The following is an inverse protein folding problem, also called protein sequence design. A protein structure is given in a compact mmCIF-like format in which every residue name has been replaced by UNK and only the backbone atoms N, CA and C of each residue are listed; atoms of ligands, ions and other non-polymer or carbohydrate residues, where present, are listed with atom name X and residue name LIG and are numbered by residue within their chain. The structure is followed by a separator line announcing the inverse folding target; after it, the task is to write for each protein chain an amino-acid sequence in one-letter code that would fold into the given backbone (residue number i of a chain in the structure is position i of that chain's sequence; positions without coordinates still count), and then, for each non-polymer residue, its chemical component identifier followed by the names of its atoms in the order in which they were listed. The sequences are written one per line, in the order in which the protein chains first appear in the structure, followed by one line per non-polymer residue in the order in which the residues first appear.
data_IF_709569159368
#
_entry.id   IF_709569159368
#
_cell.length_a   1.000
_cell.length_b   1.000
_cell.length_c   1.000
_cell.angle_alpha   90.00
_cell.angle_beta   90.00
_cell.angle_gamma   90.00
#
_symmetry.space_group_name_H-M   'P 1'
#
loop_
_entity.id
_entity.type
_entity.pdbx_description
1 polymer ?
#
# COMPACT_ATOMS: atom_id res chain seq x y z
N UNK A 1 8.95 -2.72 18.66
CA UNK A 1 7.80 -2.66 19.74
C UNK A 1 7.47 -0.91 19.31
N UNK A 2 8.20 0.39 19.57
CA UNK A 2 7.45 1.47 19.80
C UNK A 2 6.74 1.96 18.62
N UNK A 3 6.83 1.12 16.84
CA UNK A 3 6.04 1.43 16.04
C UNK A 3 4.43 1.41 15.67
N UNK A 4 4.54 0.38 16.56
CA UNK A 4 3.03 -0.31 17.41
C UNK A 4 2.06 0.37 18.03
N UNK A 5 2.88 0.68 18.90
CA UNK A 5 1.96 2.07 19.75
C UNK A 5 1.39 3.53 19.05
N UNK A 6 2.56 3.83 17.94
CA UNK A 6 1.74 4.77 17.85
C UNK A 6 0.30 4.67 16.42
N UNK A 7 0.06 3.53 16.17
CA UNK A 7 -0.95 2.97 15.37
C UNK A 7 -2.57 2.95 16.63
N UNK A 8 -2.00 1.76 17.31
CA UNK A 8 -2.82 1.76 18.87
C UNK A 8 -3.37 3.29 19.44
N UNK A 9 -2.38 4.33 19.38
CA UNK A 9 -2.44 5.52 20.50
C UNK A 9 -3.26 6.65 19.37
N UNK A 10 -3.49 6.43 17.78
CA UNK A 10 -4.00 7.19 16.90
C UNK A 10 -5.33 6.44 16.65
N UNK A 11 -5.26 4.78 17.00
CA UNK A 11 -7.50 4.46 17.36
C UNK A 11 -7.34 4.49 18.29
N UNK A 12 -6.90 4.59 19.54
CA UNK A 12 -7.48 5.34 20.56
C UNK A 12 -7.99 6.81 20.73
N UNK A 13 -7.44 7.45 20.01
CA UNK A 13 -7.34 9.30 20.26
C UNK A 13 -8.35 8.95 18.98
N UNK A 14 -8.34 8.68 17.57
CA UNK A 14 -9.51 8.63 16.75
C UNK A 14 -10.33 8.15 17.10
N UNK A 15 -10.63 7.22 18.46
CA UNK A 15 -11.74 6.37 18.70
C UNK A 15 -12.62 7.33 19.89
N UNK A 16 -11.62 8.38 20.68
CA UNK A 16 -12.30 9.29 21.78
C UNK A 16 -12.72 10.21 20.85
N UNK A 17 -12.41 11.20 19.57
CA UNK A 17 -13.20 12.00 19.05
C UNK A 17 -14.54 11.34 18.03
N UNK A 18 -14.44 10.04 17.95
CA UNK A 18 -15.72 9.69 17.09
C UNK A 18 -16.50 9.15 18.69
N UNK A 19 -16.09 8.90 19.50
CA UNK A 19 -17.12 8.90 20.94
C UNK A 19 -18.00 9.89 21.47
N UNK A 20 -17.15 11.02 21.27
CA UNK A 20 -17.00 12.68 21.68
C UNK A 20 -18.68 13.25 20.70
N UNK A 21 -18.68 12.56 19.42
CA UNK A 21 -19.71 13.00 18.56
C UNK A 21 -20.96 11.90 19.16
N UNK A 22 -20.67 10.93 19.57
CA UNK A 22 -21.85 9.86 19.84
C UNK A 22 -23.16 10.27 20.27
N UNK A 23 -23.23 11.62 20.62
CA UNK A 23 -24.72 11.66 20.22
C UNK A 23 -25.84 11.93 19.04
N UNK A 24 -24.79 11.65 17.92
CA UNK A 24 -25.51 11.46 16.82
C UNK A 24 -25.82 9.67 16.61
N UNK A 25 -27.26 9.36 16.39
CA UNK A 25 -27.66 7.92 15.83
C UNK A 25 -26.40 7.46 15.19
N UNK A 26 -25.88 6.38 15.15
CA UNK A 26 -24.89 5.88 14.17
C UNK A 26 -25.66 5.17 13.04
N UNK A 27 -25.89 5.48 12.27
CA UNK A 27 -26.52 4.06 10.75
C UNK A 27 -25.67 3.76 10.54
N UNK A 28 -25.55 2.43 10.82
CA UNK A 28 -24.33 1.13 9.88
C UNK A 28 -24.46 0.89 8.53
N UNK A 29 -24.14 2.00 7.86
CA UNK A 29 -24.03 1.81 5.99
C UNK A 29 -23.87 0.20 5.19
N UNK A 30 -24.47 -0.45 5.59
CA UNK A 30 -24.15 -1.52 4.96
C UNK A 30 -24.22 -1.97 3.80
N UNK A 31 -23.03 -1.85 2.80
CA UNK A 31 -23.58 -2.10 1.73
C UNK A 31 -22.58 -3.13 1.01
N UNK A 32 -21.99 -3.57 -0.21
CA UNK A 32 -21.49 -4.67 -0.79
C UNK A 32 -19.97 -4.36 0.06
N UNK A 33 -19.42 -3.06 -0.19
CA UNK A 33 -18.15 -3.34 0.05
C UNK A 33 -18.25 -3.26 1.62
N UNK A 34 -18.74 -3.21 2.56
CA UNK A 34 -19.02 -3.31 4.07
C UNK A 34 -19.00 -4.82 4.38
N UNK A 35 -19.76 -5.82 3.41
CA UNK A 35 -20.06 -7.17 3.69
C UNK A 35 -18.73 -7.68 3.51
N UNK A 36 -18.43 -7.50 2.32
CA UNK A 36 -16.93 -8.00 1.59
C UNK A 36 -15.87 -8.00 2.72
N UNK A 37 -15.49 -6.90 2.64
CA UNK A 37 -14.22 -6.61 3.40
C UNK A 37 -14.11 -6.79 4.99
N UNK A 38 -15.49 -7.51 5.59
CA UNK A 38 -15.70 -7.86 6.65
C UNK A 38 -15.88 -8.96 6.89
N UNK A 39 -16.58 -9.46 5.68
CA UNK A 39 -15.90 -11.63 5.38
C UNK A 39 -13.77 -11.67 5.07
N UNK A 40 -13.57 -10.83 4.88
CA UNK A 40 -12.18 -10.88 4.31
C UNK A 40 -11.73 -10.76 5.84
N UNK A 41 -11.90 -9.64 6.30
CA UNK A 41 -11.07 -9.65 7.87
C UNK A 41 -11.86 -10.82 8.81
N UNK A 42 -12.88 -10.90 8.78
CA UNK A 42 -12.87 -12.22 10.02
C UNK A 42 -12.61 -13.36 9.33
N UNK A 43 -12.57 -13.93 8.22
CA UNK A 43 -11.33 -14.84 7.67
C UNK A 43 -9.96 -14.54 8.36
N UNK A 44 -9.29 -13.80 7.74
CA UNK A 44 -7.87 -13.72 8.39
C UNK A 44 -7.96 -13.78 10.00
N UNK A 45 -8.82 -12.70 10.55
CA UNK A 45 -8.95 -13.07 12.20
C UNK A 45 -8.89 -14.19 12.73
N UNK A 46 -10.34 -14.90 12.20
CA UNK A 46 -9.82 -16.55 12.43
C UNK A 46 -8.66 -17.62 12.09
N UNK A 47 -8.10 -17.02 11.20
CA UNK A 47 -6.68 -18.06 10.81
C UNK A 47 -5.97 -17.56 11.45
N UNK A 48 -5.80 -15.76 12.19
CA UNK A 48 -5.23 -15.62 13.29
C UNK A 48 -4.57 -15.89 14.60
N UNK A 49 -5.84 -16.98 15.15
CA UNK A 49 -6.30 -17.84 16.09
C UNK A 49 -5.53 -18.89 16.53
N UNK A 50 -5.45 -19.40 15.35
CA UNK A 50 -4.87 -20.99 15.08
C UNK A 50 -3.39 -20.67 15.19
N UNK A 51 -2.63 -19.40 14.73
CA UNK A 51 -1.41 -19.52 14.91
C UNK A 51 -1.10 -18.41 15.97
N UNK A 52 0.39 -18.80 17.04
CA UNK A 52 0.57 -18.33 18.08
C UNK A 52 0.54 -16.65 17.97
N UNK A 53 -0.13 -16.15 17.17
CA UNK A 53 0.53 -14.63 16.34
C UNK A 53 -0.60 -13.56 17.24
N UNK A 54 -1.15 -13.99 18.25
CA UNK A 54 -2.10 -12.91 18.96
C UNK A 54 -2.36 -11.76 18.92
N UNK A 55 -0.97 -11.13 18.95
CA UNK A 55 -0.53 -9.86 18.63
C UNK A 55 -1.24 -8.96 17.54
N UNK A 56 -1.40 -10.02 16.18
CA UNK A 56 -1.67 -9.96 14.72
C UNK A 56 -3.52 -9.29 15.02
N UNK A 57 -3.84 -10.32 15.47
CA UNK A 57 -5.53 -10.51 15.99
C UNK A 57 -5.99 -9.62 16.57
N UNK A 58 -4.99 -8.52 17.64
CA UNK A 58 -5.63 -7.41 18.22
C UNK A 58 -5.67 -6.17 16.98
N UNK A 59 -4.36 -6.49 16.20
CA UNK A 59 -4.47 -5.34 15.71
C UNK A 59 -5.46 -4.79 14.26
N UNK A 60 -5.66 -6.99 13.86
CA UNK A 60 -6.98 -6.83 12.53
C UNK A 60 -8.18 -6.37 13.02
N UNK A 61 -8.62 -7.27 14.55
CA UNK A 61 -9.91 -6.03 15.14
C UNK A 61 -10.09 -4.17 14.97
N UNK A 62 -8.99 -3.86 15.89
CA UNK A 62 -8.34 -2.70 15.93
C UNK A 62 -9.05 -1.84 14.41
N UNK A 63 -8.06 -2.53 12.96
CA UNK A 63 -8.60 -1.88 12.52
C UNK A 63 -9.43 -1.94 12.09
N UNK A 64 -10.43 -3.09 11.67
CA UNK A 64 -12.22 -3.24 11.90
C UNK A 64 -12.62 -2.16 12.30
N UNK A 65 -12.41 -1.97 13.45
CA UNK A 65 -13.21 -1.02 14.25
C UNK A 65 -13.07 0.24 14.05
N UNK A 66 -11.31 0.80 13.54
CA UNK A 66 -11.37 1.83 12.91
C UNK A 66 -12.26 2.07 11.57
N UNK A 67 -12.14 1.09 10.73
CA UNK A 67 -12.63 1.29 9.33
C UNK A 67 -14.21 1.37 9.71
N UNK A 68 -15.13 1.18 10.86
CA UNK A 68 -16.49 0.97 11.06
C UNK A 68 -16.83 2.84 11.24
N UNK A 69 -16.18 2.81 12.13
CA UNK A 69 -15.89 4.43 12.88
C UNK A 69 -15.69 5.09 11.71
N UNK A 70 -14.76 5.49 10.95
CA UNK A 70 -14.44 6.28 9.71
C UNK A 70 -15.37 6.52 8.77
N UNK A 71 -16.37 4.96 8.56
CA UNK A 71 -16.90 4.74 7.54
C UNK A 71 -18.75 5.85 8.05
N UNK A 72 -18.76 5.83 9.27
CA UNK A 72 -20.07 6.33 10.02
C UNK A 72 -20.01 7.36 10.42
N UNK A 73 -18.44 8.24 10.66
CA UNK A 73 -18.16 9.27 11.10
C UNK A 73 -18.44 10.26 9.75
N UNK A 74 -19.62 11.83 10.47
CA UNK A 74 -19.46 12.47 9.42
C UNK A 74 -18.23 13.48 9.34
N UNK A 75 -17.25 13.54 9.01
CA UNK A 75 -15.83 13.92 8.44
C UNK A 75 -15.99 14.66 7.67
N UNK A 76 -15.17 15.93 7.83
CA UNK A 76 -14.84 16.44 6.26
C UNK A 76 -13.66 16.16 5.69
N UNK A 77 -14.06 15.06 4.51
CA UNK A 77 -12.92 14.39 3.79
C UNK A 77 -12.33 15.50 3.35
N UNK A 78 -12.41 16.87 2.85
CA UNK A 78 -11.83 17.90 2.29
C UNK A 78 -10.29 17.80 3.27
N UNK A 79 -10.84 18.45 4.44
CA UNK A 79 -9.71 18.70 5.97
C UNK A 79 -8.74 17.43 5.72
N UNK A 80 -9.54 16.13 6.04
CA UNK A 80 -8.60 14.94 6.24
C UNK A 80 -7.77 14.81 5.27
N UNK A 81 -8.21 14.81 3.59
CA UNK A 81 -7.32 15.08 2.56
C UNK A 81 -6.24 15.91 2.37
N UNK A 82 -6.44 16.77 3.18
CA UNK A 82 -5.74 18.47 3.36
C UNK A 82 -4.43 18.05 4.11
N UNK A 83 -4.60 17.01 5.50
CA UNK A 83 -3.93 16.64 6.50
C UNK A 83 -2.79 15.69 5.69
N UNK A 84 -3.63 15.07 4.82
CA UNK A 84 -2.62 13.64 4.32
C UNK A 84 -1.11 14.14 2.84
N UNK A 85 -1.74 15.18 2.53
CA UNK A 85 -1.04 16.10 2.00
C UNK A 85 -0.32 16.43 2.42
N UNK A 86 -0.23 17.30 3.89
CA UNK A 86 0.50 17.69 4.80
C UNK A 86 1.58 17.18 5.13
N UNK A 87 1.18 15.75 5.48
CA UNK A 87 1.88 14.57 6.10
C UNK A 87 2.79 14.35 4.64
N UNK A 88 2.43 14.14 3.69
CA UNK A 88 3.28 13.99 2.64
C UNK A 88 4.47 14.60 2.41
N UNK A 89 4.13 16.19 2.59
CA UNK A 89 4.93 17.44 2.17
C UNK A 89 6.25 17.35 3.50
N UNK A 90 5.67 17.34 4.71
CA UNK A 90 6.27 17.13 5.67
C UNK A 90 7.36 15.90 5.85
N UNK A 91 6.62 14.88 5.51
CA UNK A 91 7.47 13.62 5.05
C UNK A 91 8.81 13.95 3.90
N UNK A 92 8.74 14.30 3.13
CA UNK A 92 9.34 14.98 1.80
C UNK A 92 10.50 15.81 2.36
N UNK A 93 10.31 16.70 2.84
CA UNK A 93 11.03 17.88 4.10
C UNK A 93 12.66 16.76 4.74
N UNK A 94 11.37 16.16 5.36
CA UNK A 94 12.28 15.09 6.33
C UNK A 94 13.59 14.58 5.68
N UNK A 95 12.58 13.73 4.46
CA UNK A 95 13.78 13.06 3.81
C UNK A 95 14.86 13.92 2.83
N UNK A 96 14.52 15.04 2.63
CA UNK A 96 15.59 16.02 1.81
C UNK A 96 16.34 16.27 3.05
N UNK A 97 16.45 16.61 4.19
CA UNK A 97 17.06 17.19 5.39
C UNK A 97 17.86 15.52 5.59
N UNK A 98 17.62 14.94 5.54
CA UNK A 98 18.29 13.84 5.56
C UNK A 98 19.20 13.68 3.94
N UNK A 99 18.79 13.56 2.90
CA UNK A 99 19.70 13.65 1.87
C UNK A 99 20.86 14.76 1.68
N UNK A 100 20.89 15.99 2.42
CA UNK A 100 21.63 17.33 2.67
C UNK A 100 22.52 16.95 4.04
N UNK A 101 22.41 15.78 4.84
CA UNK A 101 23.36 15.37 5.79
C UNK A 101 22.90 16.23 7.37
N UNK A 102 21.76 17.11 7.00
CA UNK A 102 21.62 17.71 8.24
C UNK A 102 20.74 17.00 9.03
N UNK A 103 20.18 15.80 8.86
CA UNK A 103 20.00 14.45 9.78
C UNK A 103 20.41 13.45 9.38
N UNK A 104 21.03 12.30 10.40
CA UNK A 104 21.43 11.30 9.85
C UNK A 104 20.66 10.05 9.66
N UNK A 105 20.44 9.46 9.15
CA UNK A 105 19.94 8.02 8.89
C UNK A 105 20.58 6.97 9.88
N UNK A 106 19.77 6.39 10.30
CA UNK A 106 19.72 4.85 10.98
C UNK A 106 20.39 3.65 10.45
N UNK A 107 20.33 4.24 8.89
CA UNK A 107 20.14 2.91 8.29
C UNK A 107 21.69 3.33 7.00
N UNK A 108 21.81 1.69 6.57
CA UNK A 108 22.61 2.18 5.12
C UNK A 108 22.60 2.96 4.28
N UNK A 109 21.45 3.52 4.12
CA UNK A 109 20.52 4.13 2.92
C UNK A 109 20.59 5.44 3.29
N UNK A 110 20.58 6.51 2.22
CA UNK A 110 21.26 8.27 2.83
C UNK A 110 19.72 8.45 3.14
N UNK A 111 18.41 7.99 2.36
CA UNK A 111 17.31 8.62 2.69
C UNK A 111 16.17 7.37 2.89
N UNK A 112 15.92 7.45 3.93
CA UNK A 112 14.36 6.41 4.64
C UNK A 112 13.91 6.93 5.17
N UNK A 113 14.03 8.75 5.96
CA UNK A 113 12.53 9.20 6.73
C UNK A 113 12.47 8.62 7.70
N UNK A 114 11.55 7.98 8.82
CA UNK A 114 11.55 7.37 9.63
C UNK A 114 11.18 5.76 9.66
N UNK A 115 11.37 5.07 8.40
CA UNK A 115 11.34 3.87 8.00
C UNK A 115 12.91 3.25 7.78
N UNK A 116 12.67 1.98 7.98
CA UNK A 116 13.92 1.39 8.10
C UNK A 116 14.62 0.69 6.67
N UNK A 117 13.90 1.10 5.62
CA UNK A 117 14.15 1.15 4.22
C UNK A 117 13.74 2.23 3.23
N UNK A 118 14.43 2.32 2.16
CA UNK A 118 13.09 3.34 1.36
C UNK A 118 12.44 3.29 0.58
N UNK A 119 12.11 2.01 0.30
CA UNK A 119 10.41 1.13 0.06
C UNK A 119 9.66 2.21 0.98
N UNK A 120 10.30 1.86 2.20
CA UNK A 120 8.80 2.24 3.51
C UNK A 120 8.86 4.04 3.32
N UNK A 121 9.86 4.42 2.99
CA UNK A 121 9.46 5.93 2.98
C UNK A 121 9.03 6.34 1.76
N UNK A 122 9.32 5.59 0.52
CA UNK A 122 8.80 6.14 -0.41
C UNK A 122 7.00 5.77 -0.11
N UNK A 123 7.00 4.43 -0.01
CA UNK A 123 5.46 4.34 0.42
C UNK A 123 4.53 5.65 0.95
N UNK A 124 4.81 5.93 2.08
CA UNK A 124 4.78 7.08 2.65
C UNK A 124 4.44 8.29 1.85
N UNK A 125 5.38 8.52 1.16
CA UNK A 125 4.90 9.83 0.22
C UNK A 125 4.28 9.99 -0.67
N UNK A 126 4.05 8.50 -1.81
CA UNK A 126 3.72 8.08 -2.60
C UNK A 126 2.02 8.01 -2.37
N UNK A 127 1.91 7.74 -0.90
CA UNK A 127 0.45 7.26 -1.04
C UNK A 127 -0.20 8.73 -0.37
N UNK A 128 0.52 9.27 -0.01
CA UNK A 128 -0.07 10.87 0.20
C UNK A 128 0.13 11.75 -1.20
N UNK A 129 0.80 11.10 -2.13
CA UNK A 129 0.36 12.24 -3.47
C UNK A 129 -0.87 12.20 -4.17
N UNK A 130 -1.60 11.45 -4.53
CA UNK A 130 -3.19 11.18 -4.89
C UNK A 130 -3.94 12.95 -4.26
N UNK A 131 -3.83 12.76 -2.48
CA UNK A 131 -4.00 13.71 -2.31
C UNK A 131 -3.69 15.40 -2.29
N UNK A 132 -2.71 15.43 -2.55
CA UNK A 132 -1.93 16.60 -3.10
C UNK A 132 -2.26 17.04 -4.73
N UNK A 133 -2.40 15.85 -5.40
CA UNK A 133 -2.32 16.43 -6.77
C UNK A 133 -3.74 16.20 -7.23
N UNK A 134 -5.00 15.64 -6.37
CA UNK A 134 -6.08 15.85 -6.80
C UNK A 134 -6.92 17.44 -5.76
N UNK A 135 -6.08 17.96 -5.28
CA UNK A 135 -6.59 19.35 -4.94
C UNK A 135 -7.15 20.07 -5.42
N UNK A 136 -7.64 21.00 -5.46
CA UNK A 136 -8.64 22.18 -6.53
C UNK A 136 -7.56 23.58 -6.10
N UNK A 137 -6.97 24.38 -6.52
CA UNK A 137 -6.22 25.12 -6.29
C UNK A 137 -5.77 26.05 -7.83
N UNK A 138 -6.23 28.13 -6.85
CA UNK A 138 -6.28 29.12 -7.87
C UNK A 138 -5.17 29.80 -7.70
N UNK A 139 -4.64 30.28 -8.35
CA UNK A 139 -3.58 31.58 -8.26
C UNK A 139 -2.54 31.44 -7.35
N UNK A 140 -2.30 32.01 -5.97
CA UNK A 140 -0.79 31.78 -5.88
C UNK A 140 -0.67 30.35 -5.12
N UNK A 141 -1.72 29.93 -4.91
CA UNK A 141 -1.86 27.96 -4.32
C UNK A 141 -1.79 27.12 -5.11
N UNK A 142 -1.91 27.19 -6.49
CA UNK A 142 -1.71 26.58 -7.47
C UNK A 142 -0.23 26.36 -7.74
N UNK A 143 0.67 27.11 -7.68
CA UNK A 143 2.19 27.49 -7.47
C UNK A 143 2.57 26.75 -6.59
N UNK A 144 2.31 27.06 -5.47
CA UNK A 144 2.67 26.07 -4.14
C UNK A 144 2.19 24.78 -4.69
N UNK A 145 0.85 24.32 -4.49
CA UNK A 145 1.09 23.05 -5.11
C UNK A 145 1.86 22.39 -5.97
N UNK A 146 2.05 22.97 -7.13
CA UNK A 146 2.81 22.36 -8.41
C UNK A 146 4.58 21.95 -7.60
N UNK A 147 5.06 23.23 -6.80
CA UNK A 147 6.56 23.12 -5.79
C UNK A 147 6.36 21.81 -4.81
N UNK A 148 4.95 21.40 -4.07
CA UNK A 148 4.74 20.78 -3.26
C UNK A 148 4.65 19.31 -4.41
N UNK A 149 4.07 19.24 -5.33
CA UNK A 149 4.31 18.01 -6.02
C UNK A 149 5.48 17.91 -6.45
N UNK A 150 6.17 18.69 -6.89
CA UNK A 150 7.74 18.17 -7.50
C UNK A 150 8.66 18.11 -6.44
N UNK A 151 8.50 18.78 -5.36
CA UNK A 151 9.28 18.36 -4.04
C UNK A 151 9.15 16.83 -3.56
N UNK A 152 7.88 16.14 -3.82
CA UNK A 152 7.44 14.72 -3.13
C UNK A 152 7.97 13.90 -4.30
N UNK A 153 8.58 14.08 -5.84
CA UNK A 153 8.87 13.65 -6.61
C UNK A 153 10.10 13.78 -6.30
N UNK A 154 10.90 14.62 -6.31
CA UNK A 154 12.26 14.21 -6.15
C UNK A 154 12.54 13.80 -5.18
N UNK A 155 12.39 14.02 -3.79
CA UNK A 155 12.77 12.60 -2.74
C UNK A 155 12.07 11.68 -3.09
N UNK A 156 11.19 11.12 -3.40
CA UNK A 156 11.25 9.79 -3.96
C UNK A 156 12.54 9.14 -4.88
N UNK A 157 12.85 10.13 -5.90
CA UNK A 157 13.91 9.86 -6.88
C UNK A 157 15.13 9.29 -6.04
N UNK A 158 15.44 10.70 -4.92
CA UNK A 158 16.60 10.55 -4.09
C UNK A 158 16.92 9.54 -2.98
N UNK A 159 15.45 8.90 -2.83
CA UNK A 159 15.61 7.93 -1.80
C UNK A 159 16.09 6.63 -2.42
N UNK A 160 16.13 6.28 -3.97
CA UNK A 160 16.56 5.05 -4.78
C UNK A 160 15.56 4.03 -5.09
N UNK A 161 14.05 4.56 -4.69
CA UNK A 161 13.10 3.56 -4.33
C UNK A 161 12.31 3.32 -5.70
N UNK A 162 12.58 2.21 -6.43
CA UNK A 162 12.42 1.72 -7.42
C UNK A 162 10.99 1.54 -7.72
N UNK A 163 10.50 1.25 -6.74
CA UNK A 163 8.66 0.95 -6.83
C UNK A 163 8.05 2.26 -6.64
N UNK A 164 8.76 3.03 -6.12
CA UNK A 164 8.06 4.63 -5.63
C UNK A 164 7.90 5.05 -6.72
N UNK A 165 8.89 5.30 -7.38
CA UNK A 165 9.38 5.94 -8.90
C UNK A 165 8.54 5.40 -9.46
N UNK A 166 8.18 4.14 -10.14
CA UNK A 166 7.09 3.37 -11.11
C UNK A 166 5.93 3.89 -10.56
N UNK A 167 5.39 3.46 -9.09
CA UNK A 167 4.00 4.09 -8.53
C UNK A 167 3.65 5.40 -8.81
N UNK A 168 4.54 6.39 -8.64
CA UNK A 168 4.43 7.46 -9.16
C UNK A 168 4.42 7.60 -10.84
N UNK A 169 4.66 7.41 -11.44
CA UNK A 169 4.64 7.57 -12.80
C UNK A 169 3.20 7.22 -13.45
N UNK A 170 2.62 5.69 -12.77
CA UNK A 170 1.87 5.18 -13.17
C UNK A 170 0.29 6.41 -12.53
N UNK A 171 1.05 6.31 -11.36
CA UNK A 171 -0.53 7.33 -10.45
C UNK A 171 -0.26 8.59 -11.31
N UNK A 172 0.14 9.02 -11.78
CA UNK A 172 0.54 10.87 -12.12
C UNK A 172 -0.33 10.31 -13.70
N UNK A 173 0.50 9.37 -14.67
CA UNK A 173 -0.07 9.09 -15.67
C UNK A 173 -1.66 8.84 -16.13
N UNK A 174 -2.48 7.96 -15.02
CA UNK A 174 -3.80 7.64 -14.43
C UNK A 174 -4.79 8.96 -14.22
N UNK A 175 -3.84 9.80 -12.92
CA UNK A 175 -4.55 10.86 -12.76
C UNK A 175 -4.90 11.84 -14.22
N UNK A 176 -3.90 12.01 -15.00
CA UNK A 176 -4.26 12.85 -15.94
C UNK A 176 -5.02 12.00 -17.16
N UNK A 177 -4.51 10.85 -17.64
CA UNK A 177 -5.81 9.80 -18.03
C UNK A 177 -6.90 10.10 -17.96
N UNK A 178 -7.49 10.11 -16.81
CA UNK A 178 -8.64 9.79 -15.92
C UNK A 178 -9.23 11.42 -15.97
N UNK A 179 -8.95 12.55 -15.90
CA UNK A 179 -9.12 13.64 -15.73
C UNK A 179 -9.45 14.36 -17.35
N UNK A 180 -8.60 14.12 -18.52
CA UNK A 180 -8.66 14.72 -19.60
C UNK A 180 -9.08 13.30 -20.45
N UNK A 181 -10.12 12.45 -19.70
CA UNK A 181 -10.80 11.34 -20.94
C UNK A 181 -11.10 12.11 -22.14
N UNK A 182 -12.01 12.85 -21.97
CA UNK A 182 -12.31 13.49 -23.07
C UNK A 182 -11.87 13.92 -24.32
N UNK A 183 -10.49 13.93 -23.78
CA UNK A 183 -9.35 14.85 -24.85
C UNK A 183 -8.77 13.35 -25.41
N UNK A 184 -8.57 12.41 -25.07
CA UNK A 184 -7.82 11.45 -24.90
C UNK A 184 -8.67 10.01 -25.40
N UNK A 185 -9.98 10.34 -25.52
CA UNK A 185 -11.13 9.58 -26.19
C UNK A 185 -10.73 9.65 -27.83
N UNK A 186 -10.51 10.23 -28.49
CA UNK A 186 -10.17 10.62 -30.05
C UNK A 186 -8.52 10.39 -30.59
N UNK A 187 -8.03 10.20 -29.70
CA UNK A 187 -6.64 9.14 -29.96
C UNK A 187 -6.31 8.18 -29.05
N UNK A 188 -7.11 7.97 -28.30
CA UNK A 188 -7.06 7.00 -27.10
C UNK A 188 -6.05 5.57 -27.23
N UNK A 189 -6.12 5.38 -28.63
CA UNK A 189 -4.62 3.96 -29.10
C UNK A 189 -3.56 4.89 -28.71
N UNK A 190 -3.12 5.90 -29.48
CA UNK A 190 -1.73 6.18 -29.57
C UNK A 190 -1.69 7.29 -27.68
N UNK A 191 -2.69 7.09 -26.87
CA UNK A 191 -2.17 7.62 -25.70
C UNK A 191 -2.18 6.29 -24.84
N UNK A 192 -2.81 5.28 -25.20
CA UNK A 192 -2.52 4.04 -24.06
C UNK A 192 -1.26 3.46 -24.33
N UNK A 193 -1.17 3.42 -26.30
CA UNK A 193 0.44 2.10 -26.48
C UNK A 193 1.77 3.23 -25.69
N UNK A 194 1.28 5.01 -26.05
CA UNK A 194 2.74 5.50 -25.82
C UNK A 194 2.64 5.44 -24.24
N UNK A 195 1.98 5.45 -23.51
CA UNK A 195 1.97 5.59 -22.03
C UNK A 195 2.40 4.18 -21.61
N UNK A 196 1.78 3.18 -22.21
CA UNK A 196 2.29 1.66 -21.93
C UNK A 196 3.98 1.46 -22.39
N UNK A 197 4.21 1.58 -23.46
CA UNK A 197 5.70 1.79 -23.56
C UNK A 197 6.54 2.44 -23.30
N UNK A 198 6.18 3.53 -22.37
CA UNK A 198 6.75 3.99 -21.56
C UNK A 198 7.02 3.53 -20.09
N UNK A 199 5.89 3.15 -19.67
CA UNK A 199 5.85 2.11 -18.65
C UNK A 199 7.07 1.05 -18.75
N UNK A 200 6.54 0.51 -19.84
CA UNK A 200 7.88 -1.00 -19.94
C UNK A 200 9.09 -0.25 -19.81
N UNK A 201 9.07 0.53 -20.71
CA UNK A 201 10.59 0.94 -20.83
C UNK A 201 11.33 1.50 -19.35
N UNK A 202 10.33 1.99 -18.55
CA UNK A 202 10.82 2.84 -17.20
C UNK A 202 10.89 1.49 -16.52
N UNK A 203 10.15 0.32 -16.49
CA UNK A 203 10.17 -0.60 -15.71
C UNK A 203 11.62 -1.57 -15.58
N UNK A 204 11.82 -1.61 -17.31
CA UNK A 204 13.40 -2.62 -18.03
C UNK A 204 14.43 -1.22 -17.04
N UNK A 205 14.33 -0.19 -17.48
CA UNK A 205 15.10 0.53 -17.26
C UNK A 205 15.54 0.51 -15.63
N UNK A 206 14.02 0.45 -14.68
CA UNK A 206 14.56 0.25 -13.39
C UNK A 206 15.07 -1.20 -12.81
N UNK A 207 15.32 -2.09 -13.77
CA UNK A 207 15.66 -3.24 -13.60
C UNK A 207 16.73 -3.25 -13.47
N UNK A 208 17.47 -2.77 -14.63
CA UNK A 208 19.10 -2.47 -15.18
C UNK A 208 19.33 -1.63 -13.73
N UNK A 209 19.11 -1.06 -13.40
CA UNK A 209 19.44 0.10 -11.87
C UNK A 209 20.15 -0.77 -10.67
N UNK A 210 19.65 -2.08 -10.33
CA UNK A 210 19.88 -2.79 -9.50
C UNK A 210 19.57 -4.21 -9.52
N UNK A 211 20.85 -4.76 -10.75
CA UNK A 211 20.03 -6.35 -11.12
C UNK A 211 20.39 -7.51 -10.03
N UNK A 212 21.05 -7.78 -8.94
CA UNK A 212 21.38 -8.31 -8.14
C UNK A 212 20.39 -8.05 -6.97
N UNK A 213 19.31 -6.94 -6.51
CA UNK A 213 17.79 -7.15 -5.94
C UNK A 213 17.43 -7.68 -7.17
N UNK A 214 17.28 -7.31 -7.79
CA UNK A 214 15.85 -8.10 -8.62
C UNK A 214 16.16 -9.38 -8.96
N UNK A 215 17.24 -10.21 -8.97
CA UNK A 215 17.64 -11.62 -8.86
C UNK A 215 17.40 -12.21 -7.80
N UNK A 216 17.83 -11.63 -6.68
CA UNK A 216 17.36 -12.26 -5.31
C UNK A 216 16.09 -11.93 -4.69
N UNK A 217 14.95 -11.73 -5.24
CA UNK A 217 13.80 -11.26 -5.43
C UNK A 217 12.79 -12.81 -6.60
N UNK A 218 13.70 -12.70 -7.50
CA UNK A 218 13.16 -14.08 -8.21
C UNK A 218 13.50 -15.33 -7.60
N UNK A 219 14.72 -15.38 -6.88
CA UNK A 219 15.21 -16.70 -6.54
C UNK A 219 13.77 -16.55 -4.86
N UNK A 220 13.48 -15.57 -3.80
CA UNK A 220 12.99 -15.69 -2.99
C UNK A 220 11.41 -15.79 -3.35
N UNK A 221 10.86 -16.04 -4.64
CA UNK A 221 9.39 -16.29 -5.48
C UNK A 221 9.78 -17.66 -6.03
N UNK A 222 11.27 -17.96 -6.62
CA UNK A 222 11.19 -19.39 -6.56
C UNK A 222 10.39 -20.54 -5.32
N UNK A 223 11.64 -20.15 -3.97
CA UNK A 223 11.59 -20.93 -3.12
C UNK A 223 9.84 -20.47 -2.52
N UNK A 224 9.38 -19.30 -2.51
CA UNK A 224 8.00 -19.05 -2.01
C UNK A 224 7.08 -20.05 -2.60
N UNK A 225 6.93 -20.29 -3.99
CA UNK A 225 6.31 -21.74 -4.77
C UNK A 225 6.41 -22.67 -3.99
N UNK A 226 7.49 -23.23 -3.40
CA UNK A 226 7.25 -24.08 -2.63
C UNK A 226 6.50 -24.37 -1.34
N UNK A 227 6.58 -23.08 -0.96
CA UNK A 227 5.51 -23.39 0.71
C UNK A 227 3.91 -23.38 0.17
N UNK A 228 3.82 -22.58 -0.85
CA UNK A 228 2.36 -22.95 -1.18
C UNK A 228 1.55 -24.34 -1.81
N UNK A 229 2.44 -25.30 -1.90
CA UNK A 229 1.98 -26.79 -2.22
C UNK A 229 1.74 -27.31 -1.10
N UNK A 230 1.53 -27.52 0.01
CA UNK A 230 1.35 -28.11 0.82
C UNK A 230 -0.24 -27.92 1.62
N UNK A 231 -0.62 -26.39 1.60
CA UNK A 231 -1.62 -25.81 2.37
C UNK A 231 -2.50 -25.13 1.12
N UNK A 232 -2.34 -24.98 -0.31
CA UNK A 232 -2.86 -24.08 -1.15
C UNK A 232 -4.35 -23.75 -0.68
N UNK A 233 -5.13 -24.37 -0.05
CA UNK A 233 -6.61 -23.70 -0.01
C UNK A 233 -6.74 -23.19 0.67
N UNK A 234 -6.38 -22.99 1.81
CA UNK A 234 -6.61 -23.07 3.24
C UNK A 234 -4.98 -21.94 3.81
N UNK A 235 -3.91 -22.16 3.29
CA UNK A 235 -2.52 -21.60 3.28
C UNK A 235 -2.01 -21.96 4.82
N UNK A 236 -0.39 -21.45 4.79
CA UNK A 236 0.11 -22.17 5.80
C UNK A 236 -0.51 -21.66 7.24
N UNK A 237 -1.36 -20.36 7.46
CA UNK A 237 -1.25 -19.59 8.59
C UNK A 237 -0.72 -18.03 8.76
N UNK A 238 -1.14 -17.33 9.19
CA UNK A 238 -0.91 -16.27 9.18
C UNK A 238 1.18 -15.91 9.92
N UNK A 239 1.86 -15.27 9.60
CA UNK A 239 2.84 -15.15 9.54
C UNK A 239 3.69 -16.60 9.49
N UNK A 240 3.21 -17.33 9.08
CA UNK A 240 4.10 -18.25 8.53
C UNK A 240 5.00 -18.55 7.93
N UNK A 241 5.18 -17.55 6.88
CA UNK A 241 6.32 -17.54 5.88
C UNK A 241 7.83 -16.64 6.70
N UNK A 242 7.57 -16.26 7.87
CA UNK A 242 8.87 -16.15 8.42
C UNK A 242 10.04 -17.31 8.74
N UNK A 243 9.09 -18.08 9.31
CA UNK A 243 9.69 -19.12 9.99
C UNK A 243 9.79 -20.66 9.25
N UNK A 244 8.90 -20.17 7.80
CA UNK A 244 8.96 -21.43 6.78
C UNK A 244 9.90 -21.36 5.68
N UNK A 245 9.91 -20.17 5.32
CA UNK A 245 11.00 -19.59 4.34
C UNK A 245 12.79 -20.36 4.18
N UNK A 246 13.00 -20.54 5.50
CA UNK A 246 14.74 -20.79 5.71
C UNK A 246 14.45 -22.43 5.50
N UNK A 247 13.96 -23.34 6.03
CA UNK A 247 13.85 -24.77 5.99
C UNK A 247 13.53 -24.66 4.03
N UNK A 248 12.33 -24.45 3.43
CA UNK A 248 12.09 -24.54 1.95
C UNK A 248 13.14 -23.95 1.01
N UNK A 249 14.04 -22.83 1.56
CA UNK A 249 15.12 -22.47 0.68
C UNK A 249 16.18 -23.53 1.16
N UNK A 250 16.22 -24.13 1.84
CA UNK A 250 17.31 -25.17 2.10
C UNK A 250 17.15 -26.00 1.24
N UNK A 251 15.59 -26.73 1.17
CA UNK A 251 15.50 -27.91 0.39
C UNK A 251 15.26 -27.82 -0.62
N UNK A 252 14.96 -25.96 -1.26
CA UNK A 252 15.47 -26.08 -2.85
C UNK A 252 16.96 -25.88 -2.98
N UNK A 253 18.04 -25.30 -2.53
CA UNK A 253 19.07 -25.13 -2.61
C UNK A 253 19.73 -26.66 -2.81
N UNK A 254 19.23 -27.42 -2.03
CA UNK A 254 19.39 -28.83 -2.16
C UNK A 254 19.32 -29.73 -3.69
N UNK A 255 18.62 -29.52 -4.15
CA UNK A 255 17.70 -29.74 -5.55
C UNK A 255 18.65 -29.53 -6.71
N UNK A 256 18.31 -30.76 -7.74
CA UNK A 256 18.72 -30.42 -9.02
C UNK A 256 18.30 -28.80 -9.54
N UNK A 257 17.61 -27.97 -9.05
CA UNK A 257 16.50 -26.92 -9.97
C UNK A 257 17.38 -25.68 -9.40
N UNK A 258 18.30 -25.95 -7.99
CA UNK A 258 19.14 -24.21 -7.78
C UNK A 258 20.59 -24.52 -8.48
N UNK A 259 20.47 -23.15 -9.48
CA UNK A 259 21.71 -22.97 -9.83
C UNK A 259 23.07 -22.24 -8.88
N UNK A 260 23.95 -21.91 -9.64
CA UNK A 260 24.96 -21.44 -8.22
C UNK A 260 24.71 -20.15 -8.45
N UNK A 261 24.30 -18.87 -9.21
CA UNK A 261 24.09 -17.87 -8.72
C UNK A 261 22.66 -18.27 -7.63
N UNK A 262 21.59 -18.86 -7.50
CA UNK A 262 20.91 -19.10 -6.61
C UNK A 262 21.65 -19.48 -5.28
N UNK A 263 22.80 -19.93 -5.25
CA UNK A 263 23.32 -20.37 -4.08
C UNK A 263 23.74 -19.22 -3.42
N UNK A 264 24.47 -18.19 -4.11
CA UNK A 264 25.05 -16.55 -4.43
C UNK A 264 24.37 -15.74 -4.00
N UNK A 265 23.27 -16.14 -3.94
CA UNK A 265 22.03 -15.19 -3.82
C UNK A 265 21.34 -15.37 -2.63
N UNK A 266 21.47 -16.36 -1.61
CA UNK A 266 20.80 -17.46 -0.77
C UNK A 266 21.18 -16.26 0.01
N UNK A 267 19.77 -16.15 1.08
CA UNK A 267 19.88 -15.36 2.28
C UNK A 267 18.73 -15.61 2.99
N UNK A 268 18.91 -15.47 4.46
CA UNK A 268 16.99 -14.71 4.89
C UNK A 268 16.50 -13.70 5.04
N UNK A 269 14.87 -14.17 4.65
CA UNK A 269 14.57 -12.92 4.53
C UNK A 269 12.82 -13.46 5.42
N UNK A 270 12.37 -12.41 5.91
CA UNK A 270 11.13 -11.90 6.42
C UNK A 270 9.91 -11.88 5.93
N UNK A 271 10.13 -11.55 3.99
CA UNK A 271 9.16 -11.01 3.41
C UNK A 271 9.18 -11.74 2.30
N UNK A 272 8.13 -11.94 1.44
CA UNK A 272 8.58 -12.54 -0.09
C UNK A 272 8.60 -11.43 -1.20
N UNK A 273 8.69 -9.77 -0.83
CA UNK A 273 8.25 -8.95 -1.26
C UNK A 273 7.38 -8.80 -2.60
N UNK A 274 6.19 -9.40 -2.32
CA UNK A 274 4.85 -9.47 -2.95
C UNK A 274 3.76 -10.16 -1.85
N UNK A 275 3.18 -8.89 -1.71
CA UNK A 275 1.72 -9.31 -0.53
C UNK A 275 1.00 -10.06 -1.13
N UNK A 276 0.82 -10.33 -2.13
CA UNK A 276 0.09 -11.11 -3.17
C UNK A 276 0.28 -12.75 -2.86
N UNK A 277 1.06 -13.11 -3.13
CA UNK A 277 2.32 -14.06 -2.97
C UNK A 277 1.89 -14.64 -1.20
N UNK A 278 2.48 -13.65 -0.50
CA UNK A 278 2.24 -13.67 0.99
C UNK A 278 1.05 -13.79 1.59
N UNK A 279 0.11 -13.71 0.75
CA UNK A 279 -1.10 -13.93 0.88
C UNK A 279 -1.67 -14.95 0.54
N UNK A 280 -1.50 -15.60 -0.71
CA UNK A 280 -1.46 -16.44 -0.78
C UNK A 280 -0.51 -17.63 -0.02
N UNK A 281 0.24 -17.69 0.16
CA UNK A 281 0.64 -18.67 1.47
C UNK A 281 0.57 -19.01 2.52
N UNK A 282 -0.16 -17.89 3.05
CA UNK A 282 -0.36 -17.42 5.10
C UNK A 282 -2.10 -17.47 4.64
N UNK A 283 -2.97 -17.32 3.64
CA UNK A 283 -4.62 -17.50 3.86
C UNK A 283 -4.86 -18.38 2.44
N UNK A 284 -4.11 -18.72 1.69
CA UNK A 284 -4.48 -19.68 0.52
C UNK A 284 -5.21 -18.66 -0.80
N UNK A 285 -6.16 -20.21 -1.40
CA UNK A 285 -6.60 -19.24 -2.57
C UNK A 285 -8.44 -19.07 -1.41
N UNK A 286 -8.60 -19.23 -0.35
CA UNK A 286 -9.60 -18.58 0.23
C UNK A 286 -9.95 -17.45 0.71
N UNK A 287 -8.31 -17.04 1.35
CA UNK A 287 -7.55 -15.66 1.73
C UNK A 287 -7.88 -14.69 0.12
N UNK A 288 -7.37 -15.33 -1.30
CA UNK A 288 -7.31 -14.71 -2.12
C UNK A 288 -8.47 -14.49 -2.90
N UNK A 289 -9.81 -15.12 -2.82
CA UNK A 289 -10.96 -15.19 -3.42
C UNK A 289 -11.88 -14.40 -2.37
N UNK A 290 -11.82 -14.24 -1.07
CA UNK A 290 -12.04 -12.65 -0.50
C UNK A 290 -11.44 -11.49 -0.66
N UNK A 291 -10.09 -11.33 -1.12
CA UNK A 291 -9.54 -10.02 -0.83
C UNK A 291 -9.59 -9.50 -2.51
N UNK A 292 -10.24 -10.44 -3.10
CA UNK A 292 -10.79 -10.21 -5.03
C UNK A 292 -12.73 -9.92 -4.87
N UNK A 293 -13.08 -10.70 -3.76
CA UNK A 293 -14.22 -10.25 -3.80
C UNK A 293 -14.65 -8.45 -3.26
N UNK A 294 -13.74 -8.55 -1.93
CA UNK A 294 -13.48 -7.10 -1.42
C UNK A 294 -12.96 -5.76 -2.55
N UNK A 295 -12.18 -6.74 -3.48
CA UNK A 295 -11.85 -5.66 -4.92
C UNK A 295 -12.75 -5.50 -5.80
N UNK A 296 -13.52 -6.21 -6.21
CA UNK A 296 -14.81 -6.33 -7.17
C UNK A 296 -15.58 -4.76 -5.99
N UNK A 297 -15.55 -5.21 -4.81
CA UNK A 297 -17.09 -4.12 -4.39
C UNK A 297 -16.32 -3.08 -4.42
N UNK A 298 -15.18 -2.74 -4.23
CA UNK A 298 -14.66 -1.22 -4.61
C UNK A 298 -14.99 -0.92 -5.71
N UNK A 299 -14.42 -1.72 -6.80
CA UNK A 299 -14.94 -1.68 -8.75
C UNK A 299 -16.10 -1.22 -8.39
N UNK A 300 -16.92 -1.65 -8.02
CA UNK A 300 -19.10 -1.73 -7.80
C UNK A 300 -19.45 -0.60 -7.44
N UNK A 301 -18.51 -0.12 -6.55
CA UNK A 301 -18.74 1.00 -5.57
C UNK A 301 -18.98 2.31 -6.94
N UNK A 302 -20.10 3.62 -6.37
CA UNK A 302 -19.85 4.10 -7.79
C UNK A 302 -18.89 5.27 -7.31
N UNK A 303 -17.42 4.77 -7.59
CA UNK A 303 -17.10 5.50 -7.46
C UNK A 303 -16.18 6.39 -8.44
N UNK A 304 -15.76 7.95 -8.34
CA UNK A 304 -15.47 8.67 -9.34
C UNK A 304 -14.08 8.00 -9.40
N UNK A 305 -13.68 8.07 -10.92
CA UNK A 305 -11.92 7.23 -10.86
C UNK A 305 -11.09 7.98 -10.35
N UNK A 306 -11.09 9.51 -10.19
CA UNK A 306 -10.31 10.63 -10.25
C UNK A 306 -10.26 11.03 -9.00
N UNK A 307 -10.83 10.31 -7.94
CA UNK A 307 -10.83 10.21 -6.05
C UNK A 307 -9.12 10.11 -6.15
N UNK A 308 -8.72 10.79 -4.98
CA UNK A 308 -7.40 10.63 -4.20
C UNK A 308 -7.56 9.37 -3.71
N UNK A 309 -8.63 8.74 -3.03
CA UNK A 309 -8.71 7.58 -2.45
C UNK A 309 -8.61 6.28 -3.51
N UNK A 310 -9.19 6.47 -4.46
CA UNK A 310 -9.00 5.20 -5.62
C UNK A 310 -7.28 5.39 -5.83
N UNK A 311 -7.19 6.43 -6.11
CA UNK A 311 -5.27 6.44 -6.55
C UNK A 311 -4.27 6.10 -5.69
N UNK A 312 -5.07 6.08 -4.59
CA UNK A 312 -4.11 6.13 -3.61
C UNK A 312 -4.25 4.22 -3.18
N UNK A 313 -5.56 4.08 -3.26
CA UNK A 313 -5.54 2.26 -3.21
C UNK A 313 -4.77 1.43 -5.13
N UNK A 314 -4.68 2.07 -5.59
CA UNK A 314 -3.78 1.96 -6.86
C UNK A 314 -2.49 1.95 -6.69
N UNK A 315 -2.07 3.00 -5.86
CA UNK A 315 -0.70 3.07 -5.26
C UNK A 315 -0.09 1.89 -4.25
N UNK A 316 -0.84 1.61 -3.74
CA UNK A 316 -0.86 0.21 -2.78
C UNK A 316 -0.60 -0.91 -3.46
N UNK A 317 -1.89 -1.35 -3.95
CA UNK A 317 -1.36 -2.33 -5.14
C UNK A 317 -0.48 -2.67 -6.22
N UNK A 318 0.42 -1.28 -6.81
CA UNK A 318 1.55 -1.64 -7.42
C UNK A 318 3.00 -1.69 -6.09
N UNK A 319 2.55 -1.56 -4.89
CA UNK A 319 3.36 -1.07 -4.30
C UNK A 319 3.64 -2.80 -3.89
N UNK A 320 2.62 -3.73 -3.38
CA UNK A 320 2.30 -5.10 -2.89
C UNK A 320 2.84 -6.16 -3.83
N UNK A 321 2.78 -5.38 -5.30
CA UNK A 321 3.63 -6.54 -6.23
C UNK A 321 5.05 -6.43 -6.69
N UNK A 322 5.71 -5.61 -5.66
CA UNK A 322 7.00 -5.11 -5.24
C UNK A 322 7.54 -4.62 -4.31
N UNK A 323 6.94 -4.71 -3.09
CA UNK A 323 7.39 -4.63 -1.76
C UNK A 323 6.62 -5.36 -0.77
N UNK A 324 6.98 -5.06 0.74
CA UNK A 324 6.02 -5.33 1.76
C UNK A 324 5.69 -4.14 2.18
N UNK A 325 4.42 -3.72 1.75
CA UNK A 325 3.59 -2.04 2.14
C UNK A 325 3.12 -2.26 3.54
N UNK A 326 2.33 -3.69 3.76
CA UNK A 326 1.72 -4.13 4.91
C UNK A 326 2.24 -4.22 6.30
N UNK A 327 3.46 -4.19 6.24
CA UNK A 327 4.45 -4.45 6.94
C UNK A 327 4.48 -2.86 8.27
N UNK A 328 4.00 -1.80 7.59
CA UNK A 328 3.56 -0.90 8.05
C UNK A 328 2.03 -0.10 8.72
N UNK A 329 2.21 0.50 9.86
CA UNK A 329 0.80 0.88 10.52
C UNK A 329 0.31 2.07 9.63
N UNK A 330 1.20 2.76 8.95
CA UNK A 330 1.02 4.03 8.14
C UNK A 330 -0.12 3.58 6.68
N UNK A 331 0.44 2.21 5.95
CA UNK A 331 -0.49 1.79 4.89
C UNK A 331 -1.71 0.79 5.35
N UNK A 332 -1.84 0.68 6.38
CA UNK A 332 -3.05 -0.04 6.96
C UNK A 332 -4.08 0.91 7.31
N UNK A 333 -3.92 2.21 8.49
CA UNK A 333 -4.03 3.16 8.25
C UNK A 333 -4.95 3.80 6.82
N UNK A 334 -3.97 4.38 5.57
CA UNK A 334 -4.55 4.33 3.99
C UNK A 334 -5.55 3.67 3.49
N UNK A 335 -5.19 2.15 4.03
CA UNK A 335 -6.10 1.37 3.14
C UNK A 335 -8.10 1.39 3.84
N UNK A 336 -7.96 1.82 4.96
CA UNK A 336 -8.76 2.29 6.02
C UNK A 336 -9.24 3.17 5.47
N UNK A 337 -9.13 4.52 5.36
CA UNK A 337 -9.38 5.86 5.34
C UNK A 337 -9.68 5.86 3.66
N UNK A 338 -9.13 5.53 2.73
CA UNK A 338 -9.54 4.93 1.60
C UNK A 338 -11.11 4.15 1.29
N UNK A 339 -10.98 3.23 2.06
CA UNK A 339 -12.24 2.03 1.50
C UNK A 339 -13.29 2.90 2.44
N UNK A 340 -13.21 3.59 3.52
CA UNK A 340 -14.19 4.19 4.37
C UNK A 340 -14.80 5.47 3.39
N UNK A 341 -13.76 6.03 2.79
CA UNK A 341 -14.13 7.45 2.37
C UNK A 341 -14.83 7.04 0.83
N UNK A 342 -15.16 5.91 -0.07
CA UNK A 342 -15.82 5.71 -1.00
C UNK A 342 -16.83 5.58 -0.67
N UNK A 343 -17.70 5.38 0.11
CA UNK A 343 -18.74 5.44 0.74
C UNK A 343 -19.96 6.76 0.97
N UNK A 344 -18.49 7.73 1.75
CA UNK A 344 -19.48 8.89 2.03
C UNK A 344 -20.23 9.75 1.13
N UNK A 345 -19.65 9.87 -0.33
CA UNK A 345 -20.22 10.53 -1.60
C UNK A 345 -20.73 9.94 -1.76
N UNK A 346 -22.07 8.51 -1.48
CA UNK A 346 -22.96 8.72 -2.28
C UNK A 346 -24.13 8.67 -0.79
N UNK A 347 -23.97 9.35 -0.01
CA UNK A 347 -24.70 9.93 0.64
C UNK A 347 -24.99 11.65 0.88
N UNK A 348 -23.90 12.44 0.38
CA UNK A 348 -24.08 13.31 -0.30
C UNK A 348 -24.53 14.16 -1.29
N UNK A 349 -24.81 12.66 -2.09
CA UNK A 349 -25.63 13.20 -3.25
C UNK A 349 -27.18 12.58 -3.92
N UNK A 350 -27.61 11.94 -2.14
CA UNK A 350 -29.08 11.94 -2.28
C UNK A 350 -29.32 12.73 -1.29
#
# INVERSE_FOLDING_TARGET
MPKNISFVVGIVIWGGICIGNWKRKIRLSVDFLFVSFTVFIGYVFVCSLFTSQYIHSVYIVSGWILFVLMRNGKNSTETFNSILAAVGVLSALYGLLQYTGYIETQSYFSVTGSFDNPAGFAASIVLCYPFLLCQTSNGKRKTLKFMACLLLIIVVILSGSRTGILTLCVVTLLFYALRYRKLIHRRRIFFISGGALFLIGLFIGLIYLKPASASGRVLIWKVSAGLCKEHIIQGNGLGSFKADYMPEQAKYLSSSYADESDRILAGNTNHPFNEYLLLLIEQGLIGIALFLLSLIAVFRSNVVFDTPALLTLVSIAIFSCFSYPFKYAFVWFMIIYCLASLNQREVALR
#
